data_IF_783527259472
#
_entry.id   IF_783527259472
#
_cell.length_a   1.000
_cell.length_b   1.000
_cell.length_c   1.000
_cell.angle_alpha   90.00
_cell.angle_beta   90.00
_cell.angle_gamma   90.00
#
_symmetry.space_group_name_H-M   'P 1'
#
loop_
_entity.id
_entity.type
_entity.pdbx_description
1 polymer ?
#
# COMPACT_ATOMS: atom_id res chain seq x y z
N UNK A 1 11.96 71.11 12.30
CA UNK A 1 10.86 70.23 12.01
C UNK A 1 10.49 69.03 11.08
N UNK A 2 10.99 67.77 11.28
CA UNK A 2 11.27 66.75 10.69
C UNK A 2 10.65 65.54 10.84
N UNK A 3 9.95 65.12 9.94
CA UNK A 3 8.73 64.46 9.53
C UNK A 3 9.25 62.83 9.15
N UNK A 4 10.05 62.47 9.96
CA UNK A 4 10.83 61.07 9.98
C UNK A 4 10.40 59.95 10.84
N UNK A 5 8.73 60.43 11.33
CA UNK A 5 8.69 59.30 12.57
C UNK A 5 7.25 58.47 12.00
N UNK A 6 7.32 58.23 10.20
CA UNK A 6 5.97 57.80 9.89
C UNK A 6 6.32 56.18 9.35
N UNK A 7 7.07 55.20 10.12
CA UNK A 7 7.22 53.71 10.00
C UNK A 7 6.91 53.43 10.79
N UNK A 8 5.73 52.94 11.28
CA UNK A 8 5.44 52.00 12.22
C UNK A 8 5.87 50.68 12.07
N UNK A 9 6.99 49.84 12.75
CA UNK A 9 7.07 49.11 12.36
C UNK A 9 5.98 48.17 12.83
N UNK A 10 5.53 47.14 11.75
CA UNK A 10 4.66 46.08 11.73
C UNK A 10 5.55 44.88 12.97
N UNK A 11 4.80 44.37 13.77
CA UNK A 11 5.43 43.59 14.63
C UNK A 11 4.70 42.32 14.03
N UNK A 12 5.86 41.37 13.86
CA UNK A 12 5.91 40.02 13.12
C UNK A 12 5.19 39.65 14.57
N UNK A 13 3.87 39.44 14.33
CA UNK A 13 3.06 38.21 15.34
C UNK A 13 3.56 37.07 14.88
N UNK A 14 4.60 36.37 15.20
CA UNK A 14 4.76 35.48 14.93
C UNK A 14 5.12 33.98 15.87
N UNK A 15 4.21 32.85 16.13
CA UNK A 15 4.70 31.75 16.42
C UNK A 15 4.76 31.51 18.01
N UNK A 16 3.44 31.97 18.97
CA UNK A 16 3.38 31.05 20.17
C UNK A 16 3.56 29.86 20.04
N UNK A 17 4.57 29.41 21.86
CA UNK A 17 4.31 28.33 21.80
C UNK A 17 3.28 26.97 21.75
N UNK A 18 2.07 28.03 22.39
CA UNK A 18 0.78 27.21 22.83
C UNK A 18 0.46 26.79 20.72
N UNK A 19 0.55 27.44 19.62
CA UNK A 19 0.73 27.48 18.65
C UNK A 19 1.28 26.00 18.08
N UNK A 20 2.51 25.61 18.83
CA UNK A 20 2.98 24.79 18.33
C UNK A 20 2.60 23.57 19.47
N UNK A 21 2.48 23.64 20.08
CA UNK A 21 2.28 22.49 20.90
C UNK A 21 0.76 21.55 20.28
N UNK A 22 -0.02 22.52 19.84
CA UNK A 22 -1.28 22.05 19.39
C UNK A 22 -0.92 21.20 17.87
N UNK A 23 0.37 21.87 16.82
CA UNK A 23 0.74 21.11 15.68
C UNK A 23 1.28 20.02 16.25
N UNK A 24 2.32 19.53 17.30
CA UNK A 24 2.95 18.62 17.68
C UNK A 24 2.11 17.41 18.39
N UNK A 25 1.20 17.80 19.08
CA UNK A 25 0.42 16.74 19.41
C UNK A 25 -0.50 16.28 18.30
N UNK A 26 -1.38 16.95 17.41
CA UNK A 26 -1.63 16.28 16.24
C UNK A 26 -0.96 15.66 15.06
N UNK A 27 0.27 15.69 15.07
CA UNK A 27 1.45 15.57 14.17
C UNK A 27 1.80 14.39 14.77
N UNK A 28 2.21 14.13 16.18
CA UNK A 28 2.13 13.02 16.85
C UNK A 28 1.09 12.05 16.69
N UNK A 29 -0.28 12.31 16.80
CA UNK A 29 -1.32 11.23 16.63
C UNK A 29 -1.18 10.84 15.18
N UNK A 30 -0.99 11.62 14.15
CA UNK A 30 -1.17 11.32 12.79
C UNK A 30 0.38 10.31 12.76
N UNK A 31 1.38 10.63 13.54
CA UNK A 31 2.71 9.43 13.16
C UNK A 31 2.22 8.11 13.54
N UNK A 32 1.36 7.98 14.79
CA UNK A 32 1.19 6.91 15.29
C UNK A 32 0.56 6.14 14.54
N UNK A 33 -0.77 6.47 13.85
CA UNK A 33 -1.80 6.08 13.29
C UNK A 33 -1.33 5.65 11.76
N UNK A 34 -0.46 6.31 11.41
CA UNK A 34 0.43 5.77 10.18
C UNK A 34 1.24 4.36 10.64
N UNK A 35 2.15 4.89 11.56
CA UNK A 35 3.05 3.26 11.62
C UNK A 35 2.16 2.09 12.01
N UNK A 36 0.95 2.26 12.37
CA UNK A 36 0.27 0.92 12.73
C UNK A 36 -0.90 0.28 11.13
N UNK A 37 -1.06 1.55 10.71
CA UNK A 37 -1.95 1.01 9.28
C UNK A 37 -0.71 0.78 8.42
N UNK A 38 -0.13 1.46 7.65
CA UNK A 38 0.82 0.80 6.72
C UNK A 38 1.81 -0.73 6.79
N UNK A 39 1.85 -1.03 7.85
CA UNK A 39 1.90 -2.63 7.90
C UNK A 39 1.04 -3.28 7.55
N UNK A 40 -0.37 -3.16 8.41
CA UNK A 40 -1.76 -4.22 7.85
C UNK A 40 -1.83 -3.71 6.82
N UNK A 41 -2.10 -2.45 5.96
CA UNK A 41 -2.25 -2.36 4.92
C UNK A 41 -2.16 -3.55 3.78
N UNK A 42 -0.17 -3.41 3.76
CA UNK A 42 0.88 -4.20 3.48
C UNK A 42 0.23 -6.05 3.24
N UNK A 43 0.10 -6.37 4.49
CA UNK A 43 -0.13 -7.13 5.21
C UNK A 43 -1.32 -7.90 4.13
N UNK A 44 -2.40 -6.98 4.33
CA UNK A 44 -4.28 -7.26 3.60
C UNK A 44 -4.06 -7.59 2.09
N UNK A 45 -3.31 -6.69 1.45
CA UNK A 45 -2.83 -6.88 0.12
C UNK A 45 -2.29 -8.35 -0.15
N UNK A 46 -0.97 -8.27 0.39
CA UNK A 46 -0.52 -9.92 0.53
C UNK A 46 -1.52 -10.97 0.55
N UNK A 47 -2.64 -10.65 1.37
CA UNK A 47 -3.57 -11.98 1.39
C UNK A 47 -4.68 -12.03 0.53
N UNK A 48 -4.82 -10.49 -0.17
CA UNK A 48 -5.68 -10.72 -1.10
C UNK A 48 -5.12 -10.85 -2.57
N UNK A 49 -3.59 -10.99 -3.09
CA UNK A 49 -3.17 -11.45 -3.67
C UNK A 49 -2.48 -13.11 -3.68
N UNK A 50 -2.65 -13.38 -2.41
CA UNK A 50 -2.61 -15.10 -2.68
C UNK A 50 -4.28 -16.09 -2.28
N UNK A 51 -5.06 -14.94 -2.68
CA UNK A 51 -6.36 -15.32 -2.68
C UNK A 51 -6.87 -15.77 -4.46
N UNK A 52 -6.35 -14.65 -5.06
CA UNK A 52 -6.24 -14.12 -6.71
C UNK A 52 -5.43 -15.40 -7.47
N UNK A 53 -4.15 -15.74 -6.65
CA UNK A 53 -3.55 -16.33 -7.43
C UNK A 53 -4.11 -17.80 -6.91
N UNK A 54 -4.49 -18.56 -6.03
CA UNK A 54 -5.01 -19.71 -5.70
C UNK A 54 -6.21 -19.90 -6.86
N UNK A 55 -7.08 -19.27 -7.13
CA UNK A 55 -8.38 -18.96 -7.39
C UNK A 55 -8.17 -19.08 -8.99
N UNK A 56 -7.05 -18.34 -9.88
CA UNK A 56 -6.13 -18.10 -11.10
C UNK A 56 -5.54 -19.57 -11.26
N UNK A 57 -5.34 -20.24 -10.37
CA UNK A 57 -4.93 -21.59 -10.66
C UNK A 57 -5.98 -22.79 -10.72
N UNK A 58 -7.21 -22.68 -9.86
CA UNK A 58 -7.93 -23.56 -10.03
C UNK A 58 -8.64 -23.44 -11.60
N UNK A 59 -8.98 -21.73 -11.87
CA UNK A 59 -8.91 -21.62 -13.24
C UNK A 59 -8.77 -22.63 -14.38
N UNK A 60 -7.51 -22.26 -14.13
CA UNK A 60 -6.38 -22.75 -15.36
C UNK A 60 -6.51 -24.36 -15.54
N UNK A 61 -6.57 -25.19 -13.97
CA UNK A 61 -6.73 -26.83 -14.12
C UNK A 61 -8.04 -26.74 -14.39
N UNK A 62 -9.07 -26.13 -14.04
CA UNK A 62 -10.61 -26.62 -14.52
C UNK A 62 -10.81 -26.16 -15.81
N UNK A 63 -10.03 -25.30 -16.85
CA UNK A 63 -9.83 -25.53 -18.01
C UNK A 63 -9.49 -26.65 -18.98
N UNK A 64 -8.21 -27.00 -18.18
CA UNK A 64 -7.58 -27.85 -18.70
C UNK A 64 -8.24 -29.32 -18.96
N UNK A 65 -8.96 -29.46 -17.55
CA UNK A 65 -9.98 -30.82 -17.44
C UNK A 65 -11.15 -30.46 -18.44
N UNK A 66 -11.93 -29.19 -18.66
CA UNK A 66 -12.89 -29.21 -19.57
C UNK A 66 -12.40 -29.73 -20.86
N UNK A 67 -11.18 -29.28 -21.31
CA UNK A 67 -10.36 -29.82 -22.55
C UNK A 67 -10.08 -30.79 -22.84
N UNK A 68 -9.37 -31.19 -21.33
CA UNK A 68 -9.19 -33.07 -21.82
C UNK A 68 -9.75 -34.08 -21.02
N UNK A 69 -11.28 -34.19 -21.19
CA UNK A 69 -11.86 -35.32 -21.36
C UNK A 69 -11.65 -35.64 -19.75
N UNK A 70 -11.71 -34.49 -18.77
CA UNK A 70 -11.72 -34.43 -17.21
C UNK A 70 -10.03 -35.33 -16.64
N UNK A 71 -9.51 -35.29 -18.01
CA UNK A 71 -7.78 -35.56 -17.17
C UNK A 71 -7.06 -34.39 -15.96
N UNK A 72 -6.76 -34.49 -15.28
CA UNK A 72 -5.81 -33.80 -14.39
C UNK A 72 -4.33 -33.18 -15.36
N UNK A 73 -4.44 -32.23 -15.23
CA UNK A 73 -2.71 -31.79 -15.48
C UNK A 73 -1.61 -32.22 -15.19
N UNK A 74 -0.74 -33.24 -15.44
CA UNK A 74 0.06 -33.86 -15.24
C UNK A 74 1.62 -33.25 -14.85
N UNK A 75 1.60 -32.08 -15.43
CA UNK A 75 2.71 -30.72 -15.45
C UNK A 75 2.44 -29.21 -15.19
N UNK A 76 3.14 -28.44 -15.00
CA UNK A 76 2.77 -26.92 -14.82
C UNK A 76 2.27 -26.49 -15.94
N UNK A 77 3.16 -26.27 -17.25
CA UNK A 77 2.85 -25.77 -18.39
C UNK A 77 1.61 -26.73 -18.93
N UNK A 78 1.39 -27.86 -18.75
CA UNK A 78 -0.07 -28.45 -19.57
C UNK A 78 -1.52 -28.12 -18.83
N UNK A 79 -1.16 -27.21 -17.43
CA UNK A 79 -2.26 -26.41 -16.95
C UNK A 79 -2.36 -25.24 -17.50
N UNK A 80 -1.38 -24.99 -18.67
CA UNK A 80 -1.39 -23.49 -19.19
C UNK A 80 -0.74 -22.70 -17.98
N UNK A 81 0.07 -22.95 -16.87
CA UNK A 81 0.30 -22.05 -16.00
C UNK A 81 1.69 -21.80 -16.76
N UNK A 82 2.38 -20.84 -17.03
CA UNK A 82 3.75 -20.53 -17.26
C UNK A 82 4.37 -19.71 -15.70
N UNK A 83 5.01 -20.07 -15.10
CA UNK A 83 5.67 -19.86 -13.44
C UNK A 83 7.05 -18.52 -14.15
N UNK A 84 6.92 -17.87 -15.18
CA UNK A 84 7.72 -17.10 -15.54
C UNK A 84 6.87 -16.27 -16.14
N UNK A 85 6.10 -16.20 -16.59
CA UNK A 85 4.96 -15.00 -16.87
C UNK A 85 3.51 -14.67 -16.39
N UNK A 86 3.67 -15.79 -15.43
CA UNK A 86 1.98 -15.95 -14.40
C UNK A 86 2.49 -14.93 -13.66
N UNK A 87 2.60 -13.89 -13.23
CA UNK A 87 2.83 -12.89 -12.08
C UNK A 87 2.58 -13.41 -10.39
N UNK A 88 2.65 -14.83 -10.28
CA UNK A 88 2.35 -15.37 -8.92
C UNK A 88 2.97 -15.09 -8.06
N UNK A 89 2.84 -14.17 -6.48
CA UNK A 89 2.42 -13.81 -5.81
C UNK A 89 3.57 -14.48 -4.66
N UNK A 90 3.29 -15.39 -4.90
CA UNK A 90 3.55 -16.61 -4.05
C UNK A 90 4.86 -16.92 -4.26
N UNK A 91 5.56 -16.78 -5.42
CA UNK A 91 6.95 -17.04 -5.78
C UNK A 91 8.03 -16.30 -5.89
N UNK A 92 7.66 -15.09 -4.95
CA UNK A 92 8.24 -14.24 -4.15
C UNK A 92 9.21 -14.67 -2.88
N UNK A 93 10.67 -15.12 -3.16
CA UNK A 93 11.55 -15.58 -2.03
C UNK A 93 11.72 -14.26 -1.20
N UNK A 94 12.37 -14.16 0.01
CA UNK A 94 12.17 -13.39 1.36
C UNK A 94 11.39 -12.13 1.03
#
# INVERSE_FOLDING_TARGET
>A
MSIKELYGKKKEEGFTIIEVMIVLAIAGLIILIVFLAVPALQRNSRNTQRKNDASHLAGLVNEYVANHNGQLPTTIGAAGLDLANDNFSIMNKP
#
